data_IF_043903255829
#
_entry.id   IF_043903255829
#
_cell.length_a   1.000
_cell.length_b   1.000
_cell.length_c   1.000
_cell.angle_alpha   90.00
_cell.angle_beta   90.00
_cell.angle_gamma   90.00
#
_symmetry.space_group_name_H-M   'P 1'
#
loop_
_entity.id
_entity.type
_entity.pdbx_description
1 polymer ?
#
# COMPACT_ATOMS: atom_id res chain seq x y z
N UNK A 1 6.31 -21.62 -3.51
CA UNK A 1 6.03 -20.83 -4.86
C UNK A 1 4.67 -20.60 -5.47
N UNK A 2 4.58 -19.30 -5.80
CA UNK A 2 3.42 -19.35 -6.30
C UNK A 2 3.09 -18.24 -7.15
N UNK A 3 2.18 -18.15 -8.43
CA UNK A 3 1.73 -17.58 -9.30
C UNK A 3 1.12 -16.20 -9.10
N UNK A 4 0.72 -16.34 -7.75
CA UNK A 4 -0.29 -15.08 -7.24
C UNK A 4 0.39 -13.99 -7.35
N UNK A 5 0.11 -12.57 -7.11
CA UNK A 5 0.84 -11.80 -7.05
C UNK A 5 1.27 -11.36 -5.24
N UNK A 6 2.55 -11.02 -4.87
CA UNK A 6 3.13 -10.83 -4.03
C UNK A 6 3.65 -9.45 -3.78
N UNK A 7 2.83 -9.04 -2.52
CA UNK A 7 3.33 -7.41 -2.08
C UNK A 7 3.82 -7.23 -1.08
N UNK A 8 5.44 -6.75 -1.13
CA UNK A 8 6.61 -6.83 0.09
C UNK A 8 6.18 -5.37 0.77
N UNK A 9 6.18 -5.62 2.15
CA UNK A 9 6.49 -4.49 2.84
C UNK A 9 7.59 -4.30 3.67
N UNK A 10 8.62 -3.79 3.44
CA UNK A 10 10.12 -3.10 4.24
C UNK A 10 9.48 -3.37 5.60
N UNK A 11 10.46 -3.66 6.90
CA UNK A 11 9.76 -3.70 8.05
C UNK A 11 11.11 -2.24 8.60
N UNK A 12 10.69 -1.88 9.25
CA UNK A 12 11.76 -0.78 9.42
C UNK A 12 12.57 -1.37 10.38
N UNK A 13 14.32 -1.35 9.81
CA UNK A 13 15.23 -1.84 10.42
C UNK A 13 15.90 -0.41 11.70
N UNK A 14 16.50 -1.01 12.39
CA UNK A 14 17.14 0.27 13.40
C UNK A 14 18.75 0.36 13.33
N UNK A 15 19.41 -0.30 12.45
CA UNK A 15 20.45 0.48 12.23
C UNK A 15 20.79 1.59 10.53
N UNK A 16 19.94 0.81 9.45
CA UNK A 16 19.81 1.89 8.64
C UNK A 16 18.38 2.01 8.24
N UNK A 17 17.24 2.15 8.82
CA UNK A 17 15.96 2.81 8.74
C UNK A 17 14.85 1.84 8.03
N UNK A 18 15.19 0.55 7.48
CA UNK A 18 14.53 -0.04 6.84
C UNK A 18 15.49 0.02 5.21
N UNK A 19 16.50 0.89 4.90
CA UNK A 19 17.22 0.92 3.95
C UNK A 19 17.10 -0.63 2.79
N UNK A 20 17.90 -0.98 3.95
CA UNK A 20 18.19 -2.74 3.92
C UNK A 20 17.59 -3.71 3.67
N UNK A 21 16.07 -3.70 4.74
CA UNK A 21 14.86 -4.32 4.31
C UNK A 21 13.95 -3.67 2.90
N UNK A 22 14.32 -2.47 2.45
CA UNK A 22 13.89 -2.10 1.35
C UNK A 22 14.84 -2.67 0.43
N UNK A 23 16.11 -3.01 -0.37
CA UNK A 23 16.49 -3.11 -0.97
C UNK A 23 16.42 -4.74 -1.45
N UNK A 24 16.09 -5.05 0.18
CA UNK A 24 16.12 -6.52 0.17
C UNK A 24 14.66 -7.23 -0.32
N UNK A 25 14.19 -6.61 -0.50
CA UNK A 25 12.55 -6.58 -0.89
C UNK A 25 12.21 -6.01 -2.46
N UNK A 26 12.86 -5.00 -2.55
CA UNK A 26 12.53 -4.30 -4.11
C UNK A 26 13.52 -5.00 -5.27
N UNK A 27 14.47 -5.22 -5.05
CA UNK A 27 15.90 -5.47 -5.60
C UNK A 27 15.69 -7.05 -6.67
N UNK A 28 14.24 -7.63 -6.85
CA UNK A 28 14.46 -8.82 -7.26
C UNK A 28 14.66 -9.28 -8.49
N UNK A 29 15.16 -10.11 -9.07
CA UNK A 29 15.82 -10.50 -10.26
C UNK A 29 14.47 -10.72 -11.54
N UNK A 30 14.96 -10.54 -12.54
CA UNK A 30 13.81 -10.48 -13.90
C UNK A 30 13.41 -11.74 -13.82
N UNK A 31 11.89 -12.38 -13.69
CA UNK A 31 11.17 -12.95 -13.73
C UNK A 31 10.36 -13.71 -12.51
N UNK A 32 11.06 -12.68 -11.57
CA UNK A 32 10.34 -13.16 -10.02
C UNK A 32 9.99 -11.85 -9.20
N UNK A 33 8.77 -10.91 -9.96
CA UNK A 33 8.47 -10.01 -9.49
C UNK A 33 7.96 -9.64 -7.63
N UNK A 34 8.06 -8.52 -7.07
CA UNK A 34 7.69 -8.16 -6.23
C UNK A 34 7.16 -6.77 -5.84
N UNK A 35 5.62 -6.46 -5.65
CA UNK A 35 5.26 -5.12 -5.31
C UNK A 35 5.72 -4.49 -4.02
N UNK A 36 6.77 -4.21 -4.51
CA UNK A 36 7.14 -3.15 -3.01
C UNK A 36 6.55 -1.94 -2.32
N UNK A 37 6.06 -1.66 -1.37
CA UNK A 37 5.06 -0.55 -0.85
C UNK A 37 6.83 -0.16 0.33
N UNK A 38 6.17 1.41 0.32
CA UNK A 38 6.72 2.38 1.24
C UNK A 38 7.09 1.48 2.67
N UNK A 39 8.35 1.35 3.51
CA UNK A 39 8.85 1.24 4.56
C UNK A 39 7.57 1.35 5.74
N UNK A 40 7.76 0.49 6.63
CA UNK A 40 6.64 0.48 8.22
C UNK A 40 5.41 0.62 7.94
N UNK A 41 4.84 1.00 9.06
CA UNK A 41 3.23 0.85 8.91
C UNK A 41 2.55 1.41 7.68
N UNK A 42 2.99 2.88 7.30
CA UNK A 42 2.36 3.46 6.07
C UNK A 42 2.47 2.42 5.07
N UNK A 43 3.38 1.61 4.65
CA UNK A 43 3.38 0.44 3.77
C UNK A 43 2.44 -0.72 4.29
N UNK A 44 2.20 -1.13 5.11
CA UNK A 44 1.24 -1.92 5.62
C UNK A 44 0.16 -1.72 5.34
N UNK A 45 -0.33 -0.53 5.75
CA UNK A 45 -1.55 0.31 5.39
C UNK A 45 -2.16 0.06 3.97
N UNK A 46 -0.69 0.55 3.30
CA UNK A 46 -1.05 0.68 1.77
C UNK A 46 -0.93 -0.71 0.68
N UNK A 47 -0.34 -1.57 1.63
CA UNK A 47 -0.60 -2.80 0.90
C UNK A 47 -1.68 -3.55 1.17
N UNK A 48 -2.19 -3.30 2.50
CA UNK A 48 -3.84 -3.99 2.30
C UNK A 48 -4.85 -2.85 1.41
N UNK A 49 -4.71 -1.51 0.66
CA UNK A 49 -5.17 -0.78 0.31
C UNK A 49 -5.06 -1.20 -1.34
N UNK A 50 -3.96 -1.61 -1.69
CA UNK A 50 -3.31 -2.22 -3.04
C UNK A 50 -4.08 -3.39 -3.30
N UNK A 51 -3.82 -4.43 -2.69
CA UNK A 51 -4.54 -6.02 -2.25
C UNK A 51 -6.08 -6.07 -2.69
N UNK A 52 -6.74 -4.83 -1.86
CA UNK A 52 -8.52 -4.40 -2.20
C UNK A 52 -8.70 -3.61 -3.48
N UNK A 53 -7.22 -3.32 -3.79
CA UNK A 53 -7.60 -2.57 -5.37
C UNK A 53 -7.37 -3.74 -6.60
N UNK A 54 -6.83 -4.58 -6.10
CA UNK A 54 -6.26 -5.53 -7.18
C UNK A 54 -7.74 -6.42 -6.85
N UNK A 55 -8.35 -7.00 -5.87
CA UNK A 55 -9.25 -7.78 -5.56
C UNK A 55 -10.51 -7.11 -6.64
N UNK A 56 -10.68 -5.70 -6.53
CA UNK A 56 -11.93 -4.94 -6.64
C UNK A 56 -12.03 -4.64 -8.04
N UNK A 57 -11.15 -5.30 -9.05
CA UNK A 57 -10.83 -5.30 -10.85
C UNK A 57 -11.95 -6.72 -11.15
N UNK A 58 -12.64 -7.36 -9.83
CA UNK A 58 -13.34 -8.72 -10.45
C UNK A 58 -14.60 -8.56 -9.05
N UNK A 59 -14.79 -7.46 -7.97
CA UNK A 59 -15.74 -7.63 -6.96
C UNK A 59 -16.22 -6.09 -7.03
N UNK A 60 -17.26 -6.12 -7.87
CA UNK A 60 -17.96 -4.85 -7.65
C UNK A 60 -18.54 -4.11 -6.03
N UNK A 61 -18.29 -5.03 -5.12
CA UNK A 61 -18.70 -4.87 -4.07
C UNK A 61 -17.45 -3.90 -3.62
N UNK A 62 -15.91 -4.81 -3.63
CA UNK A 62 -15.07 -3.82 -3.20
C UNK A 62 -14.83 -2.40 -3.91
N UNK A 63 -15.11 -2.52 -5.29
CA UNK A 63 -14.89 -1.13 -6.26
C UNK A 63 -15.69 -0.32 -5.32
N UNK A 64 -16.62 -0.13 -5.29
CA UNK A 64 -17.94 0.47 -4.36
C UNK A 64 -17.35 0.94 -3.21
N UNK A 65 -16.78 -0.07 -2.02
CA UNK A 65 -16.17 0.40 -1.06
C UNK A 65 -14.87 1.22 -1.21
N UNK A 66 -14.62 1.09 -2.37
CA UNK A 66 -12.97 2.11 -2.09
C UNK A 66 -13.37 3.16 -2.63
N UNK A 67 -14.49 3.35 -3.89
CA UNK A 67 -14.88 4.60 -4.16
C UNK A 67 -15.30 5.37 -2.87
N UNK A 68 -16.21 4.91 -2.08
CA UNK A 68 -16.40 5.37 -0.74
C UNK A 68 -15.03 6.00 0.29
N UNK A 69 -14.81 4.95 0.30
CA UNK A 69 -13.02 5.52 0.76
C UNK A 69 -12.37 6.52 0.50
N UNK A 70 -12.38 6.64 -0.90
CA UNK A 70 -11.92 7.99 -1.48
C UNK A 70 -12.48 8.37 -1.41
N UNK A 71 -13.65 9.06 -1.36
CA UNK A 71 -14.76 10.38 -0.71
C UNK A 71 -14.64 10.70 0.44
N UNK A 72 -14.59 9.66 1.82
CA UNK A 72 -13.91 9.78 3.13
C UNK A 72 -12.87 10.90 2.81
N UNK A 73 -11.75 10.25 2.58
CA UNK A 73 -10.65 10.73 2.73
C UNK A 73 -10.46 12.10 2.18
N UNK A 74 -10.96 12.57 0.83
CA UNK A 74 -11.67 13.71 0.57
C UNK A 74 -12.14 14.84 1.09
N UNK A 75 -13.11 14.48 1.83
CA UNK A 75 -13.78 14.89 2.86
C UNK A 75 -13.32 15.22 4.40
N UNK A 76 -12.37 14.27 4.88
CA UNK A 76 -11.53 14.30 5.55
C UNK A 76 -10.20 15.50 6.00
N UNK A 77 -9.82 15.03 4.46
CA UNK A 77 -8.86 16.69 4.29
C UNK A 77 -9.29 17.83 4.05
N UNK A 78 -10.43 18.17 3.57
CA UNK A 78 -11.15 19.55 3.12
C UNK A 78 -11.92 19.89 4.51
N UNK A 79 -12.03 18.97 5.36
CA UNK A 79 -12.36 19.49 6.71
C UNK A 79 -11.12 20.57 7.63
N UNK A 80 -10.15 19.10 7.73
CA UNK A 80 -8.86 19.93 8.26
C UNK A 80 -8.54 21.45 7.80
N UNK A 81 -8.90 21.42 6.63
CA UNK A 81 -8.21 22.87 6.17
C UNK A 81 -9.46 24.14 6.42
N UNK A 82 -10.39 23.75 6.45
CA UNK A 82 -11.74 25.21 7.68
C UNK A 82 -11.10 24.97 8.78
N UNK A 83 -10.62 23.99 9.81
CA UNK A 83 -9.97 24.60 11.08
C UNK A 83 -8.73 25.39 11.19
N UNK A 84 -8.05 25.47 9.86
CA UNK A 84 -7.18 26.07 9.98
C UNK A 84 -7.52 27.89 9.36
N UNK A 85 -8.71 28.25 9.38
CA UNK A 85 -9.16 29.51 8.98
C UNK A 85 -10.21 30.09 9.64
#
# INVERSE_FOLDING_TARGET
MTTLPVLGVPIQSKTLNGLDSLLSIVQMPGGVPVGTLAIGTAGAKNAGLLAVRILALQDPILSEKLERYRNQIREDALSKNKDLL
#
